data_IF_123186032693
#
_entry.id   IF_123186032693
#
_cell.length_a   1.000
_cell.length_b   1.000
_cell.length_c   1.000
_cell.angle_alpha   90.00
_cell.angle_beta   90.00
_cell.angle_gamma   90.00
#
_symmetry.space_group_name_H-M   'P 1'
#
loop_
_entity.id
_entity.type
_entity.pdbx_description
1 polymer ?
#
# COMPACT_ATOMS: atom_id res chain seq x y z
N UNK A 1 12.75 -5.04 -15.55
CA UNK A 1 11.46 -4.56 -16.05
C UNK A 1 11.64 -3.44 -16.71
N UNK A 2 11.18 -2.71 -18.21
CA UNK A 2 11.16 -1.52 -18.39
C UNK A 2 10.07 -0.50 -17.28
N UNK A 3 10.94 1.05 -17.01
CA UNK A 3 9.99 1.75 -15.92
C UNK A 3 8.83 2.05 -16.47
N UNK A 4 8.34 2.04 -17.96
CA UNK A 4 6.51 2.41 -18.47
C UNK A 4 5.95 0.79 -18.13
N UNK A 5 6.58 0.02 -18.05
CA UNK A 5 5.80 -1.36 -17.77
C UNK A 5 5.34 -1.36 -16.22
N UNK A 6 6.77 -1.20 -15.34
CA UNK A 6 6.26 -1.07 -14.14
C UNK A 6 5.32 -0.06 -13.71
N UNK A 7 5.55 1.39 -14.05
CA UNK A 7 4.49 2.40 -13.69
C UNK A 7 2.95 1.77 -14.13
N UNK A 8 2.93 0.93 -15.34
CA UNK A 8 1.40 0.76 -15.71
C UNK A 8 0.98 -0.50 -15.12
N UNK A 9 1.51 -1.39 -14.49
CA UNK A 9 1.70 -2.38 -13.47
C UNK A 9 1.44 -1.90 -12.24
N UNK A 10 2.20 -1.22 -11.81
CA UNK A 10 1.88 -0.58 -10.48
C UNK A 10 0.71 0.23 -9.94
N UNK A 11 0.48 1.26 -11.40
CA UNK A 11 -0.88 1.98 -10.93
C UNK A 11 -1.92 1.19 -11.70
N UNK A 12 -2.29 -0.40 -11.87
CA UNK A 12 -3.50 -1.32 -12.34
C UNK A 12 -3.67 -1.67 -10.97
N UNK A 13 -5.10 -1.75 -10.77
CA UNK A 13 -5.62 -2.22 -10.23
C UNK A 13 -5.38 -1.79 -8.52
N UNK A 14 -5.26 -0.38 -8.20
CA UNK A 14 -5.07 0.44 -7.19
C UNK A 14 -6.50 0.19 -6.07
N UNK A 15 -7.09 0.21 -6.81
CA UNK A 15 -8.97 -0.05 -5.54
C UNK A 15 -8.81 -1.44 -4.81
N UNK A 16 -7.87 -2.13 -5.73
CA UNK A 16 -7.80 -3.79 -4.68
C UNK A 16 -6.22 -3.64 -3.70
N UNK A 17 -5.38 -3.08 -4.53
CA UNK A 17 -3.78 -2.92 -4.06
C UNK A 17 -3.44 -2.13 -2.97
N UNK A 18 -4.54 -0.69 -3.39
CA UNK A 18 -3.81 0.69 -2.18
C UNK A 18 -3.05 0.93 -2.59
N UNK A 19 -2.39 1.14 -3.67
CA UNK A 19 -0.77 1.68 -4.34
C UNK A 19 -0.73 2.79 -5.02
N UNK A 20 -0.75 3.95 -4.32
CA UNK A 20 -0.04 5.13 -4.99
C UNK A 20 0.77 5.47 -4.85
N UNK A 21 1.46 6.67 -5.81
CA UNK A 21 2.77 7.81 -6.03
C UNK A 21 2.42 9.02 -5.00
N UNK A 22 3.68 8.99 -4.25
CA UNK A 22 3.68 10.86 -4.09
C UNK A 22 4.74 11.38 -4.26
N UNK A 23 4.56 12.82 -4.62
CA UNK A 23 5.58 13.35 -5.16
C UNK A 23 5.44 14.95 -3.95
N UNK A 24 6.92 14.62 -2.90
CA UNK A 24 7.02 15.94 -2.54
C UNK A 24 7.76 17.04 -3.45
N UNK A 25 6.96 18.05 -2.70
CA UNK A 25 6.89 19.52 -3.15
C UNK A 25 8.26 20.03 -2.48
N UNK A 26 8.33 19.84 -1.11
CA UNK A 26 9.79 20.01 -1.18
C UNK A 26 11.06 19.52 -1.44
N UNK A 27 11.25 18.30 -0.74
CA UNK A 27 12.21 17.28 -1.64
C UNK A 27 12.59 17.34 -3.15
N UNK A 28 11.47 17.14 -3.59
CA UNK A 28 11.51 16.32 -5.20
C UNK A 28 11.36 15.11 -5.55
N UNK A 29 11.15 14.49 -4.30
CA UNK A 29 11.45 13.06 -4.48
C UNK A 29 10.05 12.14 -4.48
N UNK A 30 9.97 11.21 -5.53
CA UNK A 30 9.04 10.79 -5.50
C UNK A 30 8.95 9.44 -5.02
N UNK A 31 8.11 9.30 -4.13
CA UNK A 31 8.04 7.63 -3.22
C UNK A 31 6.78 7.06 -3.82
N UNK A 32 7.18 6.14 -3.72
CA UNK A 32 5.94 4.54 -3.99
C UNK A 32 5.56 4.25 -3.02
N UNK A 33 4.07 3.92 -2.50
CA UNK A 33 3.95 3.09 -1.48
C UNK A 33 2.72 2.25 -1.94
N UNK A 34 3.08 0.95 -1.03
CA UNK A 34 2.46 -0.21 -0.85
C UNK A 34 2.43 -0.49 0.15
N UNK A 35 0.58 -0.53 0.71
CA UNK A 35 0.22 -1.13 1.83
C UNK A 35 0.69 -2.76 1.61
N UNK A 36 1.58 -3.24 2.73
CA UNK A 36 1.50 -4.54 2.98
C UNK A 36 0.44 -5.53 3.65
N UNK A 37 -0.11 -6.29 3.28
CA UNK A 37 -1.06 -7.47 4.28
C UNK A 37 -0.09 -8.23 5.21
N UNK A 38 -0.02 -8.36 6.39
CA UNK A 38 0.79 -9.24 7.33
C UNK A 38 -0.33 -9.78 7.47
N UNK A 39 -1.03 -10.19 7.08
CA UNK A 39 -2.22 -11.42 7.75
C UNK A 39 -3.63 -10.27 8.23
N UNK A 40 -4.52 -10.09 8.09
CA UNK A 40 -5.33 -9.63 9.07
C UNK A 40 -6.09 -10.82 9.55
N UNK A 41 -6.18 -10.24 10.98
CA UNK A 41 -7.50 -11.77 11.58
C UNK A 41 -8.76 -11.81 10.89
N UNK A 42 -8.82 -12.92 9.98
CA UNK A 42 -10.04 -12.89 9.04
C UNK A 42 -11.53 -12.88 10.24
N UNK A 43 -11.64 -11.50 10.75
CA UNK A 43 -13.22 -11.71 10.83
C UNK A 43 -13.66 -10.71 9.76
N UNK A 44 -14.33 -12.15 8.77
CA UNK A 44 -15.67 -11.96 7.90
C UNK A 44 -16.33 -11.69 8.60
N UNK A 45 -16.42 -10.06 8.00
CA UNK A 45 -18.28 -9.36 8.01
C UNK A 45 -19.00 -9.91 7.03
N UNK A 46 -19.81 -10.12 7.48
CA UNK A 46 -21.30 -10.98 6.69
C UNK A 46 -22.35 -10.30 7.56
N UNK A 47 -23.50 -10.97 6.63
CA UNK A 47 -24.68 -10.64 7.14
C UNK A 47 -24.91 -12.30 7.57
N UNK A 48 -25.64 -12.05 9.42
CA UNK A 48 -25.76 -13.37 9.82
C UNK A 48 -27.08 -13.99 9.19
N UNK A 49 -26.59 -15.10 8.61
CA UNK A 49 -27.98 -15.68 8.57
C UNK A 49 -29.24 -16.52 9.76
N UNK A 50 -30.37 -15.90 9.32
CA UNK A 50 -30.97 -16.03 10.04
C UNK A 50 -31.77 -17.49 11.05
N UNK A 51 -31.59 -18.04 10.11
CA UNK A 51 -31.83 -19.62 9.94
C UNK A 51 -30.82 -20.45 10.71
N UNK A 52 -29.57 -20.17 10.54
CA UNK A 52 -28.13 -21.01 10.97
C UNK A 52 -27.54 -20.29 11.50
N UNK A 53 -27.80 -18.65 12.14
CA UNK A 53 -27.05 -18.62 13.00
C UNK A 53 -25.51 -18.18 12.49
N UNK A 54 -24.97 -18.47 10.91
CA UNK A 54 -23.68 -18.50 10.88
C UNK A 54 -23.47 -16.89 10.34
N UNK A 55 -22.51 -16.12 9.97
CA UNK A 55 -21.76 -15.45 9.41
C UNK A 55 -21.60 -15.65 8.03
N UNK A 56 -22.89 -15.43 7.22
CA UNK A 56 -22.77 -15.40 5.64
C UNK A 56 -22.07 -14.20 4.84
N UNK A 57 -21.16 -14.15 4.54
CA UNK A 57 -20.84 -12.81 3.46
C UNK A 57 -18.67 -12.36 3.87
N UNK A 58 -18.74 -11.58 2.69
CA UNK A 58 -17.38 -11.88 2.52
C UNK A 58 -16.59 -10.14 2.26
N UNK A 59 -17.85 -9.42 2.81
CA UNK A 59 -17.39 -7.79 2.87
C UNK A 59 -16.04 -7.38 3.01
N UNK A 60 -15.22 -6.68 2.70
CA UNK A 60 -13.09 -6.66 3.00
C UNK A 60 -13.25 -7.35 2.29
N UNK A 61 -13.03 -8.26 1.48
CA UNK A 61 -12.36 -8.95 1.06
C UNK A 61 -12.07 -9.08 -0.42
N UNK A 62 -12.88 -8.25 -1.02
CA UNK A 62 -13.01 -7.52 -2.45
C UNK A 62 -12.17 -6.31 -3.12
N UNK A 63 -12.23 -5.71 -1.63
CA UNK A 63 -10.89 -4.43 -1.54
C UNK A 63 -9.98 -4.67 -0.57
N UNK A 64 -8.93 -5.58 -0.48
CA UNK A 64 -8.10 -5.65 0.10
C UNK A 64 -7.68 -4.26 0.75
N UNK A 65 -7.00 -3.57 0.19
CA UNK A 65 -6.16 -2.25 0.05
C UNK A 65 -5.08 -2.38 0.20
N UNK A 66 -4.56 -3.72 0.38
CA UNK A 66 -3.47 -3.65 0.27
C UNK A 66 -2.61 -5.15 -0.44
N UNK A 67 -1.05 -5.43 -0.37
CA UNK A 67 -0.69 -6.17 -1.22
C UNK A 67 -0.08 -7.58 -0.23
N UNK A 68 0.20 -8.58 -0.60
CA UNK A 68 1.07 -9.56 0.10
C UNK A 68 2.82 -9.40 0.00
N UNK A 69 3.50 -9.38 0.75
CA UNK A 69 5.03 -8.89 0.57
C UNK A 69 5.49 -9.48 -0.62
N UNK A 70 5.10 -10.92 -0.93
CA UNK A 70 5.74 -11.08 -2.13
C UNK A 70 5.01 -11.52 -3.36
N UNK A 71 4.26 -10.17 -3.37
CA UNK A 71 3.29 -9.75 -4.57
C UNK A 71 3.77 -8.22 -4.77
N UNK A 72 4.73 -7.41 -4.01
CA UNK A 72 5.09 -6.25 -3.74
C UNK A 72 6.04 -5.95 -5.22
N UNK A 73 5.95 -5.12 -5.74
CA UNK A 73 6.33 -4.05 -6.45
C UNK A 73 7.83 -3.44 -6.30
N UNK A 74 7.23 -2.93 -4.78
CA UNK A 74 9.03 -2.01 -4.55
C UNK A 74 9.80 -3.21 -4.03
N UNK A 75 10.81 -3.57 -4.62
CA UNK A 75 11.80 -4.33 -4.36
C UNK A 75 12.92 -4.01 -5.33
N UNK A 76 14.38 -4.14 -5.17
CA UNK A 76 15.55 -3.72 -5.40
C UNK A 76 15.73 -4.35 -7.04
N UNK A 77 14.88 -5.70 -7.53
CA UNK A 77 15.18 -6.42 -8.71
C UNK A 77 14.03 -5.40 -9.63
N UNK A 78 13.31 -4.39 -9.28
CA UNK A 78 12.35 -3.78 -9.64
C UNK A 78 13.02 -2.16 -9.61
N UNK A 79 14.66 -2.06 -9.37
CA UNK A 79 15.15 -0.83 -9.54
C UNK A 79 14.86 0.36 -8.75
N UNK A 80 14.21 -0.14 -7.00
CA UNK A 80 13.72 0.52 -6.23
C UNK A 80 14.96 0.70 -5.32
N UNK A 81 15.09 1.65 -4.24
CA UNK A 81 16.51 2.02 -3.42
C UNK A 81 15.83 3.18 -2.18
N UNK A 82 16.53 2.04 -1.39
CA UNK A 82 15.67 3.50 0.30
C UNK A 82 14.34 2.75 0.34
N UNK A 83 14.05 1.54 0.03
CA UNK A 83 12.90 0.72 0.25
C UNK A 83 12.87 0.31 2.72
N UNK A 84 11.77 0.94 2.63
CA UNK A 84 11.17 0.82 4.03
C UNK A 84 10.51 0.72 4.33
N UNK A 85 10.20 -0.07 5.10
CA UNK A 85 8.36 -0.67 5.90
C UNK A 85 8.32 0.39 7.36
N UNK A 86 7.21 0.92 7.20
CA UNK A 86 6.83 1.16 8.50
C UNK A 86 5.34 1.29 8.92
N UNK A 87 5.25 1.10 9.89
CA UNK A 87 3.95 0.99 10.73
C UNK A 87 3.02 2.48 10.66
N UNK A 88 1.72 2.91 10.19
CA UNK A 88 1.17 4.25 10.80
C UNK A 88 0.63 4.95 9.41
N UNK A 89 0.68 5.89 9.00
CA UNK A 89 -0.01 6.72 7.85
C UNK A 89 1.46 7.26 6.76
N UNK A 90 1.56 6.46 5.66
CA UNK A 90 2.50 6.57 4.95
C UNK A 90 2.80 8.20 4.35
N UNK A 91 1.63 8.95 4.62
CA UNK A 91 1.66 10.93 4.29
C UNK A 91 2.68 11.06 5.50
N UNK A 92 2.52 10.61 6.50
CA UNK A 92 2.53 10.96 8.21
C UNK A 92 4.18 11.18 7.99
N UNK A 93 4.48 9.80 7.58
CA UNK A 93 6.06 9.28 7.14
C UNK A 93 6.53 10.62 6.12
N UNK A 94 6.14 10.99 5.25
CA UNK A 94 6.30 11.52 3.81
C UNK A 94 6.86 12.81 4.30
N UNK A 95 5.86 13.57 5.04
CA UNK A 95 5.78 15.14 5.73
C UNK A 95 6.89 15.12 6.97
N UNK A 96 7.15 14.14 7.78
CA UNK A 96 8.42 13.96 8.47
C UNK A 96 9.43 14.01 8.08
N UNK A 97 9.74 13.20 7.20
CA UNK A 97 10.57 13.48 5.94
C UNK A 97 11.48 14.25 5.34
N UNK A 98 10.01 15.55 4.90
CA UNK A 98 10.28 16.53 4.57
C UNK A 98 10.78 17.76 5.36
N UNK A 99 10.36 17.48 6.35
CA UNK A 99 10.50 18.67 7.66
C UNK A 99 11.92 18.12 8.36
N UNK A 100 12.56 17.27 8.48
CA UNK A 100 14.02 16.70 8.15
C UNK A 100 14.76 17.22 7.30
N UNK A 101 14.43 17.07 5.83
CA UNK A 101 15.24 17.62 5.10
C UNK A 101 15.39 19.16 5.14
N UNK A 102 14.12 20.03 5.45
CA UNK A 102 14.07 21.76 5.78
C UNK A 102 14.89 21.66 6.83
N UNK A 103 14.87 21.03 7.88
CA UNK A 103 15.66 21.42 9.08
C UNK A 103 17.15 21.22 9.19
N UNK A 104 17.65 20.81 7.66
CA UNK A 104 19.17 20.81 7.75
C UNK A 104 19.89 21.65 6.60
N UNK A 105 18.52 22.23 5.76
CA UNK A 105 18.89 22.77 4.63
C UNK A 105 18.60 24.18 5.49
#
# INVERSE_FOLDING_TARGET
>A
MRRQELLKRFLTGTDRTGRFIVSSKITGITYFVEPIDHGKSTKLWGDVDPATQKLTGDYGNKSIGAVKEKDSLINEDNGFINILTFKGSPLGEIDSRDKMYESKH
#
